data_IF_684692972779
#
_entry.id   IF_684692972779
#
_cell.length_a   1.000
_cell.length_b   1.000
_cell.length_c   1.000
_cell.angle_alpha   90.00
_cell.angle_beta   90.00
_cell.angle_gamma   90.00
#
_symmetry.space_group_name_H-M   'P 1'
#
loop_
_entity.id
_entity.type
_entity.pdbx_description
1 polymer ?
#
# COMPACT_ATOMS: atom_id res chain seq x y z
N UNK A 1 6.43 -9.55 -5.13
CA UNK A 1 6.28 -8.19 -4.17
C UNK A 1 6.49 -6.90 -5.11
N UNK A 2 5.69 -5.97 -4.50
CA UNK A 2 6.08 -4.74 -4.97
C UNK A 2 6.30 -3.74 -3.87
N UNK A 3 7.61 -2.96 -4.93
CA UNK A 3 8.18 -2.48 -4.52
C UNK A 3 8.36 -0.42 -5.01
N UNK A 4 8.38 0.44 -4.51
CA UNK A 4 8.28 1.91 -5.14
C UNK A 4 9.75 1.75 -5.69
N UNK A 5 9.83 3.34 -6.37
CA UNK A 5 11.32 3.46 -7.47
C UNK A 5 12.46 3.38 -6.19
N UNK A 6 12.27 3.91 -4.97
CA UNK A 6 13.60 3.70 -4.07
C UNK A 6 13.44 2.44 -3.37
N UNK A 7 12.79 1.45 -3.46
CA UNK A 7 12.92 -0.09 -2.97
C UNK A 7 12.55 -0.62 -1.47
N UNK A 8 11.33 0.85 -1.45
CA UNK A 8 10.48 0.48 -0.30
C UNK A 8 9.17 -0.72 -0.34
N UNK A 9 8.89 -1.26 0.76
CA UNK A 9 7.88 -2.24 0.35
C UNK A 9 6.53 -1.66 0.45
N UNK A 10 5.61 -2.48 -0.45
CA UNK A 10 3.98 -2.15 -0.46
C UNK A 10 3.72 -2.95 -0.17
N UNK A 11 2.97 -2.07 0.72
CA UNK A 11 1.67 -3.20 1.70
C UNK A 11 0.35 -2.78 1.46
N UNK A 12 -0.37 -3.86 1.40
CA UNK A 12 -2.15 -3.27 1.63
C UNK A 12 -2.59 -3.54 3.08
N UNK A 13 -4.05 -3.25 3.45
CA UNK A 13 -4.42 -3.63 5.17
C UNK A 13 -5.80 -4.46 4.28
N UNK A 14 -6.01 -5.61 5.07
CA UNK A 14 -6.64 -6.56 4.36
C UNK A 14 -8.35 -6.23 5.13
N UNK A 15 -8.56 -4.95 6.31
CA UNK A 15 -9.71 -4.07 6.69
C UNK A 15 -10.24 -3.59 5.80
N UNK A 16 -9.47 -3.10 4.59
CA UNK A 16 -9.67 -1.97 4.04
C UNK A 16 -10.04 -3.20 2.45
N UNK A 17 -11.13 -3.94 2.63
CA UNK A 17 -11.95 -4.59 1.44
C UNK A 17 -12.10 -3.69 -0.19
N UNK A 18 -12.44 -2.47 0.32
CA UNK A 18 -12.38 -1.33 -0.79
C UNK A 18 -11.33 -0.35 -1.31
N UNK A 19 -11.67 0.26 -2.50
CA UNK A 19 -10.62 1.19 -2.40
C UNK A 19 -10.20 2.35 -1.42
N UNK A 20 -11.46 2.83 -0.52
CA UNK A 20 -11.35 3.50 0.53
C UNK A 20 -10.74 3.21 1.39
N UNK A 21 -10.25 4.06 1.61
CA UNK A 21 -8.60 4.27 2.91
C UNK A 21 -9.83 4.13 4.18
N UNK A 22 -9.13 3.37 5.69
CA UNK A 22 -9.58 3.82 6.63
C UNK A 22 -8.47 3.88 7.29
N UNK A 23 -7.17 3.57 7.25
CA UNK A 23 -5.47 3.88 7.57
C UNK A 23 -5.45 5.48 8.35
N UNK A 24 -5.81 5.94 9.46
CA UNK A 24 -5.56 7.39 9.66
C UNK A 24 -4.87 7.78 11.01
N UNK A 25 -4.64 8.56 11.14
CA UNK A 25 -4.24 8.80 12.60
C UNK A 25 -2.65 8.82 13.45
N UNK A 26 -2.52 7.67 13.89
CA UNK A 26 -1.49 6.82 14.70
C UNK A 26 -1.54 5.82 13.34
N UNK A 27 -2.26 5.14 13.18
CA UNK A 27 -2.51 3.83 11.70
C UNK A 27 -1.63 4.56 10.21
N UNK A 28 -1.75 5.93 10.28
CA UNK A 28 -1.26 6.33 9.48
C UNK A 28 0.46 6.57 9.49
N UNK A 29 0.54 7.00 10.95
CA UNK A 29 2.04 7.22 11.63
C UNK A 29 2.57 5.89 11.24
N UNK A 30 2.29 4.71 11.87
CA UNK A 30 2.85 3.55 11.51
C UNK A 30 2.81 3.11 10.29
N UNK A 31 1.75 3.11 9.58
CA UNK A 31 1.54 2.80 7.96
C UNK A 31 1.69 3.90 7.33
N UNK A 32 2.62 4.90 6.84
CA UNK A 32 2.07 5.73 5.95
C UNK A 32 1.73 5.55 4.56
N UNK A 33 0.62 6.54 3.98
CA UNK A 33 -0.14 5.95 2.77
C UNK A 33 0.72 6.56 1.42
N UNK A 34 0.81 6.07 0.61
CA UNK A 34 1.33 6.17 -0.70
C UNK A 34 0.73 7.20 -1.46
N UNK A 35 1.75 8.14 -1.36
CA UNK A 35 1.05 9.00 -2.01
C UNK A 35 1.26 9.80 -3.49
N UNK A 36 0.21 9.77 -4.27
CA UNK A 36 0.34 10.41 -5.73
C UNK A 36 0.52 12.26 -5.94
N UNK A 37 1.79 12.36 -5.69
CA UNK A 37 1.84 13.86 -6.52
C UNK A 37 1.77 13.90 -7.85
N UNK A 38 1.51 12.98 -8.72
CA UNK A 38 0.82 13.04 -9.90
C UNK A 38 0.54 11.73 -10.40
N UNK A 39 0.23 11.49 -11.97
CA UNK A 39 0.24 10.04 -12.42
C UNK A 39 1.42 9.27 -12.02
N UNK A 40 0.73 8.04 -10.80
CA UNK A 40 1.67 7.10 -10.68
C UNK A 40 1.77 6.07 -12.35
N UNK A 41 2.90 5.97 -11.97
CA UNK A 41 3.63 4.71 -12.79
C UNK A 41 3.95 3.45 -12.57
N UNK A 42 4.05 2.51 -13.20
CA UNK A 42 4.66 0.68 -12.78
C UNK A 42 5.36 1.01 -14.00
N UNK A 43 6.09 -0.49 -13.64
CA UNK A 43 7.18 -0.72 -14.34
C UNK A 43 7.12 -2.75 -13.98
N UNK A 44 8.27 -3.41 -14.71
CA UNK A 44 8.35 -4.48 -14.42
C UNK A 44 6.93 -5.68 -14.47
N UNK A 45 6.73 -6.38 -13.72
CA UNK A 45 5.80 -7.60 -13.98
C UNK A 45 4.20 -6.95 -13.19
N UNK A 46 4.13 -5.49 -12.88
CA UNK A 46 3.30 -4.93 -12.65
C UNK A 46 2.02 -4.49 -13.87
N UNK A 47 1.00 -4.62 -14.17
CA UNK A 47 -0.33 -4.18 -15.07
C UNK A 47 -0.44 -2.66 -14.18
N UNK A 48 -0.41 -1.95 -15.61
CA UNK A 48 -1.11 -0.72 -15.41
C UNK A 48 -3.04 -0.60 -15.52
N UNK A 49 -3.35 -1.69 -15.71
CA UNK A 49 -4.69 -1.60 -15.43
C UNK A 49 -5.09 -2.06 -14.10
N UNK A 50 -4.41 -2.39 -13.24
CA UNK A 50 -4.62 -2.60 -11.68
C UNK A 50 -4.48 -0.68 -10.77
N UNK A 51 -3.91 -0.07 -11.71
CA UNK A 51 -3.35 1.24 -10.83
C UNK A 51 -4.19 1.73 -10.94
N UNK A 52 -4.82 2.91 -9.74
CA UNK A 52 -5.45 3.94 -9.53
C UNK A 52 -4.96 4.40 -8.38
N UNK A 53 -6.49 5.61 -8.12
CA UNK A 53 -5.95 6.78 -6.94
C UNK A 53 -7.09 6.55 -6.22
N UNK A 54 -6.87 7.09 -5.32
CA UNK A 54 -7.99 7.41 -4.30
C UNK A 54 -8.10 8.44 -3.66
N UNK A 55 -8.92 9.38 -3.29
CA UNK A 55 -9.26 10.96 -2.50
C UNK A 55 -9.15 10.57 -0.84
N UNK A 56 -8.10 11.12 -0.58
CA UNK A 56 -8.86 10.64 0.82
C UNK A 56 -9.37 11.71 1.50
N UNK A 57 -10.11 11.70 2.49
CA UNK A 57 -10.73 12.43 3.71
C UNK A 57 -9.60 13.80 4.05
N UNK A 58 -8.38 13.59 4.40
CA UNK A 58 -7.41 14.21 4.59
C UNK A 58 -6.77 15.44 3.24
N UNK A 59 -7.76 14.67 1.89
CA UNK A 59 -7.31 15.86 0.77
C UNK A 59 -6.80 15.61 -0.10
N UNK A 60 -5.79 14.30 0.20
CA UNK A 60 -4.35 13.91 -0.44
C UNK A 60 -5.00 12.87 -1.20
N UNK A 61 -4.32 12.51 -2.43
CA UNK A 61 -4.15 11.23 -2.63
C UNK A 61 -3.43 10.64 -3.16
N UNK A 62 -4.31 9.19 -2.80
CA UNK A 62 -3.29 7.86 -2.30
C UNK A 62 -2.86 7.17 -3.38
N UNK A 63 -2.15 5.98 -3.66
CA UNK A 63 -2.06 5.51 -4.88
C UNK A 63 -2.82 3.87 -4.64
N UNK A 64 -3.60 3.00 -5.19
CA UNK A 64 -4.20 2.18 -5.55
C UNK A 64 -3.67 1.02 -6.40
N UNK A 65 -3.87 -0.53 -5.70
CA UNK A 65 -3.54 -0.96 -6.69
C UNK A 65 -4.03 -1.92 -6.71
N UNK A 66 -4.81 -3.23 -7.73
CA UNK A 66 -5.90 -3.93 -7.51
C UNK A 66 -7.11 -3.58 -6.73
N UNK A 67 -6.99 -2.27 -6.31
CA UNK A 67 -8.83 -1.94 -5.62
C UNK A 67 -8.56 -1.86 -4.11
N UNK A 68 -6.64 -1.97 -3.83
CA UNK A 68 -6.26 -1.66 -2.44
C UNK A 68 -5.78 -0.45 -1.98
N UNK A 69 -5.85 0.60 -1.76
CA UNK A 69 -4.79 1.54 -0.88
C UNK A 69 -3.49 0.79 -0.24
N UNK A 70 -2.37 1.85 -1.07
CA UNK A 70 -1.37 0.88 -0.74
C UNK A 70 -0.97 2.00 0.27
N UNK A 71 0.41 1.28 1.36
CA UNK A 71 0.57 1.75 2.00
C UNK A 71 2.24 1.21 2.20
N UNK A 72 3.30 2.35 2.98
CA UNK A 72 4.79 1.55 3.21
C UNK A 72 4.37 1.10 4.90
N UNK A 73 5.59 0.42 5.38
CA UNK A 73 5.52 0.43 7.40
C UNK A 73 6.93 2.03 7.10
N UNK A 74 6.78 2.58 8.60
CA UNK A 74 7.32 3.52 8.93
C UNK A 74 8.65 3.60 8.77
N UNK A 75 8.60 2.19 9.59
CA UNK A 75 10.21 1.32 10.46
C UNK A 75 11.03 0.56 9.04
N UNK A 76 10.71 0.37 8.10
CA UNK A 76 11.53 -0.31 7.41
C UNK A 76 12.43 0.56 6.27
N UNK A 77 13.53 0.45 5.76
CA UNK A 77 14.78 0.20 4.67
C UNK A 77 13.92 0.35 3.46
N UNK A 78 14.70 0.66 2.59
CA UNK A 78 14.61 -0.01 1.13
C UNK A 78 15.31 -1.18 1.19
N UNK A 79 14.44 -2.63 0.32
CA UNK A 79 14.95 -3.91 0.24
C UNK A 79 14.21 -5.04 1.45
N UNK A 80 14.14 -3.87 2.46
CA UNK A 80 13.39 -5.13 3.51
C UNK A 80 11.77 -5.47 3.86
N UNK A 81 11.29 -6.43 4.63
CA UNK A 81 10.16 -6.89 4.49
C UNK A 81 9.76 -7.09 5.65
N UNK A 82 9.69 -6.17 6.66
CA UNK A 82 9.44 -6.09 8.51
C UNK A 82 8.26 -6.71 8.44
N UNK A 83 7.23 -6.06 8.28
CA UNK A 83 6.27 -6.39 9.01
C UNK A 83 4.80 -7.02 7.82
N UNK A 84 5.17 -8.08 7.28
CA UNK A 84 4.67 -8.97 6.61
C UNK A 84 3.84 -10.09 7.32
N UNK A 85 2.35 -10.06 7.33
CA UNK A 85 1.51 -11.27 8.05
C UNK A 85 1.37 -10.36 9.63
N UNK A 86 1.38 -8.87 9.92
CA UNK A 86 1.36 -8.83 10.94
C UNK A 86 -0.20 -8.08 11.33
N UNK A 87 -0.52 -8.21 12.57
CA UNK A 87 -2.18 -7.64 12.88
C UNK A 87 -1.87 -6.86 13.90
N UNK A 88 -1.95 -5.79 13.09
CA UNK A 88 -2.44 -4.16 13.76
C UNK A 88 -3.29 -3.21 13.58
N UNK A 89 -3.65 -2.37 14.13
CA UNK A 89 -4.83 -1.47 13.97
C UNK A 89 -6.15 -2.50 13.50
N UNK A 90 -6.37 -3.83 14.15
CA UNK A 90 -7.66 -4.48 13.91
C UNK A 90 -7.70 -5.06 12.66
N UNK A 91 -6.81 -5.48 11.73
CA UNK A 91 -6.64 -6.39 10.33
C UNK A 91 -5.28 -6.65 10.74
N UNK A 92 -4.82 -7.46 9.35
CA UNK A 92 -3.55 -7.56 8.75
C UNK A 92 -2.62 -7.24 7.81
N UNK A 93 -1.72 -6.93 8.22
CA UNK A 93 -0.58 -5.83 6.93
C UNK A 93 -0.20 -7.36 6.00
N UNK A 94 -0.23 -6.59 4.49
CA UNK A 94 0.35 -7.87 3.92
C UNK A 94 1.45 -7.09 2.73
N UNK A 95 1.98 -7.85 2.28
CA UNK A 95 2.81 -7.35 1.04
C UNK A 95 2.00 -7.17 -0.14
N UNK A 96 2.42 -6.28 -0.99
CA UNK A 96 1.35 -6.61 -2.64
C UNK A 96 1.81 -7.72 -3.49
N UNK A 97 1.27 -8.28 -4.07
CA UNK A 97 2.28 -8.90 -5.45
C UNK A 97 1.76 -8.07 -6.90
N UNK A 98 2.62 -8.63 -7.70
CA UNK A 98 2.62 -7.98 -9.18
C UNK A 98 1.26 -8.22 -9.51
N UNK A 99 0.44 -9.30 -8.73
CA UNK A 99 -1.46 -9.65 -9.25
C UNK A 99 -2.17 -8.56 -8.77
N UNK A 100 -1.28 -7.49 -7.57
CA UNK A 100 -2.74 -6.94 -7.05
C UNK A 100 -3.30 -7.49 -5.93
N UNK A 101 -3.17 -8.58 -5.20
CA UNK A 101 -3.23 -9.69 -4.12
C UNK A 101 -2.28 -9.32 -3.23
N UNK A 102 -2.82 -9.72 -2.37
CA UNK A 102 -1.63 -9.89 -0.94
C UNK A 102 -0.84 -11.51 -1.28
N UNK A 103 0.62 -11.02 -1.02
CA UNK A 103 1.14 -12.45 -0.77
C UNK A 103 0.36 -13.17 -0.01
N UNK A 104 0.54 -14.76 0.36
CA UNK A 104 0.65 -15.74 1.19
C UNK A 104 1.27 -15.38 2.32
N UNK A 105 0.94 -15.81 3.50
CA UNK A 105 1.30 -15.72 4.44
C UNK A 105 2.17 -16.96 4.62
#
# INVERSE_FOLDING_TARGET
MLFDGRGQAIYLFDRETSSRPRCYGACAAAWPPVLARGLPRVRGSVRDELLGTVRRRDGRRQVTYGGHPLYYYAHEGPGQVLCHDVAEYGGTWLVVTPAGRAAPA
#
